data_IF_123309366406
#
_entry.id   IF_123309366406
#
_cell.length_a   1.000
_cell.length_b   1.000
_cell.length_c   1.000
_cell.angle_alpha   90.00
_cell.angle_beta   90.00
_cell.angle_gamma   90.00
#
_symmetry.space_group_name_H-M   'P 1'
#
loop_
_entity.id
_entity.type
_entity.pdbx_description
1 polymer ?
#
# COMPACT_ATOMS: atom_id res chain seq x y z
N UNK A 1 13.95 -11.45 -4.22
CA UNK A 1 13.54 -12.12 -2.93
C UNK A 1 12.26 -11.77 -2.14
N UNK A 2 11.77 -10.54 -2.10
CA UNK A 2 10.09 -10.16 -1.45
C UNK A 2 9.20 -10.61 -2.94
N UNK A 3 9.39 -10.80 -4.43
CA UNK A 3 8.68 -11.37 -5.21
C UNK A 3 8.82 -13.36 -5.31
N UNK A 4 9.38 -13.51 -4.74
CA UNK A 4 9.47 -15.02 -4.37
C UNK A 4 8.43 -15.19 -3.16
N UNK A 5 9.11 -14.56 -2.28
CA UNK A 5 8.27 -14.70 -1.17
C UNK A 5 6.57 -14.80 -1.16
N UNK A 6 6.20 -13.92 -2.01
CA UNK A 6 4.93 -13.50 -2.79
C UNK A 6 3.92 -14.94 -2.89
N UNK A 7 5.07 -15.31 -4.20
CA UNK A 7 4.60 -16.47 -5.15
C UNK A 7 4.61 -17.47 -4.23
N UNK A 8 5.75 -17.97 -3.43
CA UNK A 8 5.37 -19.34 -2.61
C UNK A 8 4.71 -19.64 -1.31
N UNK A 9 3.50 -18.66 -0.98
CA UNK A 9 2.20 -18.81 -0.20
C UNK A 9 0.98 -19.23 -0.97
N UNK A 10 1.07 -19.41 -2.37
CA UNK A 10 0.04 -19.32 -2.96
C UNK A 10 -0.37 -20.60 -3.94
N UNK A 11 0.37 -21.84 -2.97
CA UNK A 11 -0.15 -22.94 -3.72
C UNK A 11 0.30 -24.42 -2.80
N UNK A 12 -0.54 -24.49 -1.80
CA UNK A 12 -1.07 -25.56 -0.49
C UNK A 12 -2.67 -25.18 -0.12
N UNK A 13 -3.55 -26.09 -1.71
CA UNK A 13 -4.56 -26.36 -1.04
C UNK A 13 -4.56 -27.51 -0.42
N UNK A 14 -4.71 -27.88 0.28
CA UNK A 14 -4.70 -28.89 1.48
C UNK A 14 -5.49 -28.25 2.69
N UNK A 15 -7.01 -28.59 3.23
CA UNK A 15 -7.62 -28.15 3.98
C UNK A 15 -7.37 -27.59 5.69
N UNK A 16 -6.00 -27.34 5.70
CA UNK A 16 -4.99 -26.71 6.77
C UNK A 16 -6.10 -25.55 7.35
N UNK A 17 -6.50 -25.96 9.09
CA UNK A 17 -7.50 -25.14 9.91
C UNK A 17 -6.48 -23.73 9.77
N UNK A 18 -6.37 -22.43 9.19
CA UNK A 18 -6.17 -21.24 9.09
C UNK A 18 -5.53 -21.00 10.31
N UNK A 19 -4.16 -20.93 11.09
CA UNK A 19 -4.03 -20.45 12.16
C UNK A 19 -4.37 -19.27 12.62
N UNK A 20 -4.99 -18.61 13.66
CA UNK A 20 -5.10 -16.87 13.95
C UNK A 20 -4.30 -16.47 13.53
N UNK A 21 -4.28 -14.96 12.92
CA UNK A 21 -3.59 -14.11 13.05
C UNK A 21 -3.34 -13.53 14.32
N UNK A 22 -1.71 -13.56 14.42
CA UNK A 22 -1.45 -12.86 15.83
C UNK A 22 -1.03 -11.70 15.68
N UNK A 23 -1.93 -10.37 16.20
CA UNK A 23 -1.61 -9.38 16.04
C UNK A 23 -0.54 -8.61 17.08
N UNK A 24 0.27 -7.67 16.80
CA UNK A 24 1.57 -7.27 17.37
C UNK A 24 1.19 -5.86 17.30
N UNK A 25 0.59 -5.06 18.78
CA UNK A 25 0.81 -3.91 18.59
C UNK A 25 1.77 -2.86 18.64
N UNK A 26 1.90 -1.65 17.88
CA UNK A 26 2.29 -1.07 17.76
C UNK A 26 3.72 -1.71 16.18
N UNK A 27 3.72 -2.32 15.87
CA UNK A 27 4.08 -3.26 14.32
C UNK A 27 3.40 -2.71 13.21
N UNK A 28 4.54 -1.84 12.37
CA UNK A 28 4.07 -1.95 11.09
C UNK A 28 3.55 -2.85 10.52
N UNK A 29 2.50 -3.32 9.65
CA UNK A 29 2.25 -4.23 8.63
C UNK A 29 2.11 -4.12 7.25
N UNK A 30 2.71 -4.40 6.24
CA UNK A 30 2.89 -4.58 4.99
C UNK A 30 1.26 -5.36 4.56
N UNK A 31 0.43 -4.52 4.20
CA UNK A 31 -0.83 -4.84 3.81
C UNK A 31 -1.09 -5.13 2.19
N UNK A 32 -1.84 -5.98 1.57
CA UNK A 32 -2.25 -6.18 0.35
C UNK A 32 -3.56 -6.87 0.31
N UNK A 33 -4.37 -6.20 -1.06
CA UNK A 33 -5.66 -6.44 -0.91
C UNK A 33 -5.92 -6.49 -2.53
N UNK A 34 -6.22 -7.10 -3.04
CA UNK A 34 -7.37 -7.74 -4.38
C UNK A 34 -8.21 -7.61 -4.96
N UNK A 35 -8.36 -6.96 -5.88
CA UNK A 35 -9.29 -7.34 -6.52
C UNK A 35 -10.18 -9.33 -6.86
N UNK A 36 -11.37 -9.14 -6.86
CA UNK A 36 -11.72 -10.71 -7.31
C UNK A 36 -11.43 -10.89 -8.65
N UNK A 37 -10.89 -12.20 -8.78
CA UNK A 37 -10.52 -12.27 -10.19
C UNK A 37 -9.74 -11.72 -10.84
N UNK A 38 -8.26 -10.90 -10.21
CA UNK A 38 -7.76 -10.00 -10.47
C UNK A 38 -8.63 -8.78 -11.35
N UNK A 39 -9.90 -8.49 -11.21
CA UNK A 39 -10.49 -7.39 -11.49
C UNK A 39 -10.16 -5.94 -10.82
N UNK A 40 -10.80 -4.95 -11.85
CA UNK A 40 -10.30 -3.88 -10.98
C UNK A 40 -11.00 -3.24 -9.93
N UNK A 41 -10.50 -2.56 -8.50
CA UNK A 41 -11.02 -2.05 -7.56
C UNK A 41 -11.18 -0.42 -7.83
N UNK A 42 -10.39 -0.02 -8.39
CA UNK A 42 -10.82 1.34 -8.94
C UNK A 42 -11.29 1.74 -10.36
N UNK A 43 -12.03 2.13 -10.95
CA UNK A 43 -12.77 1.99 -12.01
C UNK A 43 -12.03 3.78 -12.44
N UNK A 44 -12.71 4.53 -11.85
CA UNK A 44 -12.25 6.38 -11.85
C UNK A 44 -11.67 6.91 -10.31
N UNK A 45 -11.40 8.02 -10.57
CA UNK A 45 -11.09 8.91 -9.46
C UNK A 45 -12.32 9.00 -8.54
N UNK A 46 -13.71 8.90 -8.75
CA UNK A 46 -14.33 8.93 -7.65
C UNK A 46 -14.18 7.38 -6.36
N UNK A 47 -13.75 6.21 -7.04
CA UNK A 47 -13.57 5.19 -6.44
C UNK A 47 -12.40 5.41 -5.34
N UNK A 48 -11.17 6.05 -6.06
CA UNK A 48 -10.03 6.23 -5.10
C UNK A 48 -10.53 6.95 -3.92
N UNK A 49 -11.16 8.41 -4.59
CA UNK A 49 -11.53 9.35 -3.30
C UNK A 49 -12.47 8.44 -2.09
N UNK A 50 -13.61 7.71 -2.50
CA UNK A 50 -13.97 6.98 -1.38
C UNK A 50 -13.61 6.31 -0.93
N UNK A 51 -12.38 5.30 -1.21
CA UNK A 51 -11.88 4.88 -0.77
C UNK A 51 -10.49 5.62 0.23
N UNK A 52 -10.17 6.54 -0.08
CA UNK A 52 -9.27 7.84 1.06
C UNK A 52 -10.62 8.35 1.97
N UNK A 53 -11.56 8.53 1.72
CA UNK A 53 -12.51 9.28 2.57
C UNK A 53 -13.31 8.06 3.70
N UNK A 54 -13.65 6.06 3.59
CA UNK A 54 -13.56 5.46 3.96
C UNK A 54 -12.00 5.53 5.13
N UNK A 55 -11.09 5.87 4.58
CA UNK A 55 -9.61 5.85 5.59
C UNK A 55 -9.81 6.63 6.55
N UNK A 56 -10.11 7.97 5.86
CA UNK A 56 -10.37 9.26 7.24
C UNK A 56 -12.19 8.36 7.97
N UNK A 57 -12.83 8.03 7.61
CA UNK A 57 -13.92 7.87 8.87
C UNK A 57 -14.03 6.34 9.30
N UNK A 58 -12.58 5.48 9.09
CA UNK A 58 -12.13 4.31 9.85
C UNK A 58 -11.55 4.98 10.75
N UNK A 59 -10.65 5.95 10.10
CA UNK A 59 -9.34 6.91 11.53
C UNK A 59 -9.94 7.21 13.07
N UNK A 60 -11.82 7.59 12.41
CA UNK A 60 -12.30 8.49 13.75
C UNK A 60 -12.54 7.66 14.78
N UNK A 61 -12.87 6.47 14.64
CA UNK A 61 -13.49 5.35 15.23
C UNK A 61 -12.19 4.23 15.68
N UNK A 62 -11.31 4.02 15.12
CA UNK A 62 -10.39 3.40 14.81
C UNK A 62 -9.28 3.35 14.79
N UNK A 63 -8.01 4.28 15.32
CA UNK A 63 -6.88 5.35 15.02
C UNK A 63 -5.93 4.36 14.34
N UNK A 64 -5.28 4.50 13.75
CA UNK A 64 -4.35 3.66 12.76
C UNK A 64 -3.37 4.77 12.30
N UNK A 65 -2.15 3.99 11.96
CA UNK A 65 -0.74 5.26 11.36
C UNK A 65 -0.92 4.29 10.15
N UNK A 66 -0.31 5.25 9.06
CA UNK A 66 -0.27 4.94 7.57
C UNK A 66 1.23 5.71 7.31
N UNK A 67 2.48 4.63 7.30
CA UNK A 67 3.38 5.12 6.74
C UNK A 67 3.89 5.49 5.12
N UNK A 68 3.41 4.73 4.57
CA UNK A 68 3.17 4.41 3.26
C UNK A 68 1.69 3.83 2.25
N UNK A 69 1.07 4.70 1.84
CA UNK A 69 0.07 3.38 0.97
C UNK A 69 0.73 3.43 -0.99
N UNK A 70 -0.33 2.53 -1.51
CA UNK A 70 -0.49 2.86 -2.89
C UNK A 70 -1.56 2.61 -3.69
N UNK A 71 -2.63 2.98 -4.24
CA UNK A 71 -3.68 2.50 -4.53
C UNK A 71 -3.74 2.12 -5.89
N UNK A 72 -3.36 1.10 -6.52
CA UNK A 72 -3.59 0.57 -7.96
C UNK A 72 -5.18 0.10 -8.30
N UNK A 73 -4.98 -0.13 -9.94
CA UNK A 73 -6.32 0.18 -10.38
C UNK A 73 -6.79 -1.23 -9.81
N UNK A 74 -6.50 -2.69 -9.56
CA UNK A 74 -7.04 -3.97 -9.12
C UNK A 74 -6.63 -4.33 -7.87
N UNK A 75 -5.29 -3.79 -7.08
CA UNK A 75 -5.15 -4.40 -5.68
C UNK A 75 -4.61 -2.39 -4.79
N UNK A 76 -4.71 -2.76 -3.79
CA UNK A 76 -4.05 -1.63 -2.71
C UNK A 76 -2.75 -2.00 -2.08
N UNK A 77 -2.06 -1.45 -1.57
CA UNK A 77 -0.73 -1.65 -0.69
C UNK A 77 -0.99 -0.91 0.66
N UNK A 78 -1.23 -1.03 1.85
CA UNK A 78 -0.74 0.12 2.90
C UNK A 78 0.31 -0.33 3.66
N UNK A 79 0.61 0.26 4.43
CA UNK A 79 1.89 -0.12 5.05
C UNK A 79 1.59 0.93 6.56
N UNK A 80 0.51 0.02 7.71
CA UNK A 80 -0.36 0.65 8.46
C UNK A 80 0.49 -0.03 9.87
N UNK A 81 0.21 0.29 10.74
CA UNK A 81 0.20 0.43 12.35
C UNK A 81 -0.94 0.45 13.25
N UNK A 82 -1.08 -0.05 14.29
CA UNK A 82 -2.25 0.14 15.34
C UNK A 82 -2.12 0.20 16.31
N UNK A 83 -2.01 1.25 17.78
CA UNK A 83 -1.70 0.90 18.72
C UNK A 83 -2.64 -0.20 19.58
N UNK A 84 -4.43 0.21 19.38
CA UNK A 84 -5.42 -0.10 19.95
C UNK A 84 -6.19 -1.33 19.50
N UNK A 85 -6.33 -1.00 18.17
CA UNK A 85 -7.04 -2.16 17.46
C UNK A 85 -6.34 -3.30 16.72
N UNK A 86 -6.79 -4.03 16.14
CA UNK A 86 -5.96 -5.29 15.79
C UNK A 86 -6.11 -4.74 14.23
N UNK A 87 -5.33 -4.96 13.52
CA UNK A 87 -4.82 -4.90 11.75
C UNK A 87 -6.39 -5.46 11.50
N UNK A 88 -6.80 -6.58 11.92
CA UNK A 88 -7.88 -7.39 11.43
C UNK A 88 -9.32 -6.86 11.53
N UNK A 89 -9.33 -6.01 12.89
CA UNK A 89 -10.33 -5.38 12.66
C UNK A 89 -11.15 -3.96 11.70
N UNK A 90 -9.73 -3.53 11.97
CA UNK A 90 -9.91 -2.28 10.76
C UNK A 90 -9.86 -2.83 9.48
N UNK A 91 -9.39 -3.68 9.44
CA UNK A 91 -8.61 -3.89 7.50
C UNK A 91 -10.72 -4.88 7.49
N UNK A 92 -11.71 -5.20 8.30
CA UNK A 92 -12.69 -5.78 7.93
C UNK A 92 -13.51 -4.63 7.49
N UNK A 93 -13.05 -3.62 8.40
CA UNK A 93 -14.23 -2.12 8.52
C UNK A 93 -13.55 -1.45 7.12
N UNK A 94 -12.82 -1.33 6.61
CA UNK A 94 -12.18 -0.49 5.28
C UNK A 94 -12.58 -1.76 4.20
N UNK A 95 -12.77 -3.09 4.14
CA UNK A 95 -13.01 -3.67 2.69
C UNK A 95 -14.37 -4.20 3.05
N UNK A 96 -15.04 -4.01 4.00
CA UNK A 96 -16.42 -3.79 4.34
C UNK A 96 -17.40 -2.90 3.54
N UNK A 97 -16.84 -1.57 4.27
CA UNK A 97 -17.62 -0.11 3.60
C UNK A 97 -17.42 -0.26 2.28
N UNK A 98 -16.04 -0.28 1.77
CA UNK A 98 -15.55 -0.09 0.27
C UNK A 98 -16.23 -1.45 -0.43
N UNK A 99 -16.49 -2.69 -0.65
CA UNK A 99 -17.26 -3.39 -0.92
C UNK A 99 -19.01 -3.16 -0.60
N UNK A 100 -19.65 -2.70 0.00
CA UNK A 100 -20.59 -1.87 0.05
C UNK A 100 -20.75 -1.11 -1.08
N UNK A 101 -19.37 0.30 -1.06
CA UNK A 101 -19.97 0.88 -1.59
C UNK A 101 -19.73 0.74 -3.15
N UNK A 102 -18.41 -0.19 -3.56
CA UNK A 102 -18.65 -0.86 -4.91
C UNK A 102 -19.49 -1.56 -5.28
N UNK A 103 -19.97 -2.39 -4.76
CA UNK A 103 -21.25 -3.01 -4.80
C UNK A 103 -22.36 -2.21 -5.41
N UNK A 104 -22.77 -1.62 -4.78
CA UNK A 104 -23.97 -0.41 -5.06
C UNK A 104 -23.86 0.31 -6.23
N UNK A 105 -22.29 1.47 -6.47
CA UNK A 105 -22.38 1.99 -7.03
C UNK A 105 -22.79 1.13 -8.88
N UNK A 106 -22.11 -0.20 -8.57
CA UNK A 106 -22.19 -1.06 -9.64
C UNK A 106 -22.69 -1.59 -10.38
N UNK A 107 -24.10 -1.71 -8.98
CA UNK A 107 -25.36 -2.70 -8.95
C UNK A 107 -24.74 -3.99 -9.17
N UNK A 108 -23.30 -4.62 -8.39
CA UNK A 108 -22.79 -5.47 -8.44
C UNK A 108 -23.35 -6.50 -7.04
N UNK A 109 -22.79 -7.88 -7.45
CA UNK A 109 -23.42 -8.84 -6.32
C UNK A 109 -22.14 -9.66 -5.74
N UNK A 110 -22.04 -10.24 -4.46
CA UNK A 110 -20.84 -10.79 -4.29
C UNK A 110 -19.77 -10.31 -3.53
N UNK A 111 -18.35 -11.10 -3.83
CA UNK A 111 -17.19 -10.46 -3.13
C UNK A 111 -16.35 -10.09 -4.08
N UNK A 112 -16.45 -8.24 -3.51
CA UNK A 112 -15.27 -7.43 -4.08
C UNK A 112 -13.88 -7.81 -4.25
N UNK A 113 -13.35 -8.73 -3.03
CA UNK A 113 -11.91 -8.96 -2.76
C UNK A 113 -11.67 -10.14 -2.75
N UNK A 114 -10.72 -10.73 -3.54
CA UNK A 114 -10.53 -12.29 -4.02
C UNK A 114 -10.24 -13.13 -3.16
N UNK A 115 -9.87 -12.55 -1.61
CA UNK A 115 -9.63 -13.16 -0.71
C UNK A 115 -9.64 -12.23 0.51
N UNK A 116 -9.33 -12.76 1.85
CA UNK A 116 -8.84 -11.53 2.99
C UNK A 116 -7.90 -11.12 2.49
N UNK A 117 -7.22 -9.76 2.96
CA UNK A 117 -6.34 -9.12 2.64
C UNK A 117 -4.43 -10.09 3.21
N UNK A 118 -3.85 -10.04 2.41
CA UNK A 118 -2.14 -10.68 3.01
C UNK A 118 -1.47 -9.73 4.06
N UNK A 119 -1.35 -9.97 5.13
CA UNK A 119 -0.66 -9.35 5.80
C UNK A 119 0.82 -9.93 6.33
N UNK A 120 2.09 -9.17 6.60
CA UNK A 120 2.96 -9.21 7.07
C UNK A 120 3.66 -8.35 7.83
N UNK A 121 4.27 -8.76 9.17
CA UNK A 121 4.79 -7.92 10.19
C UNK A 121 6.18 -7.21 9.75
N UNK A 122 6.41 -5.66 9.76
CA UNK A 122 7.78 -5.55 9.39
C UNK A 122 8.27 -5.25 10.75
N UNK A 123 9.75 -5.90 10.41
CA UNK A 123 10.61 -6.59 11.94
C UNK A 123 11.78 -5.29 12.13
N UNK A 124 11.97 -4.48 11.03
CA UNK A 124 13.37 -3.81 11.31
C UNK A 124 12.98 -2.65 10.07
N UNK A 125 13.63 -1.01 10.61
CA UNK A 125 13.70 0.26 9.62
C UNK A 125 13.96 -0.38 8.75
N UNK A 126 15.01 -1.50 8.49
CA UNK A 126 15.49 -1.39 6.87
C UNK A 126 14.42 -2.17 5.90
N UNK A 127 13.61 -3.18 6.52
CA UNK A 127 12.27 -3.99 6.20
C UNK A 127 11.12 -2.57 5.88
N UNK A 128 11.17 -1.92 6.84
CA UNK A 128 10.06 -0.48 6.42
C UNK A 128 10.53 0.30 5.38
N UNK A 129 11.85 0.59 5.17
CA UNK A 129 12.23 1.34 4.38
C UNK A 129 11.87 0.75 2.45
N UNK A 130 12.54 -0.87 2.81
CA UNK A 130 12.14 -1.77 1.56
C UNK A 130 10.66 -1.84 1.31
N UNK A 131 9.96 -1.75 1.79
CA UNK A 131 8.61 -2.12 1.73
C UNK A 131 7.86 -0.75 1.46
N UNK A 132 8.27 0.27 1.92
CA UNK A 132 7.75 1.90 1.32
C UNK A 132 8.13 2.42 0.17
N UNK A 133 9.65 1.60 -0.26
CA UNK A 133 10.00 1.58 -1.76
C UNK A 133 9.18 1.08 -2.71
N UNK A 134 9.20 -0.32 -1.93
CA UNK A 134 8.44 -1.43 -3.02
C UNK A 134 7.18 -0.31 -3.63
N UNK A 135 6.75 -0.24 -2.48
CA UNK A 135 4.77 0.44 -2.47
C UNK A 135 4.53 1.86 -3.35
N UNK A 136 5.76 2.62 -3.61
CA UNK A 136 5.98 3.50 -3.74
C UNK A 136 6.36 3.62 -5.45
N UNK A 137 6.94 2.47 -5.58
CA UNK A 137 7.81 2.31 -7.36
C UNK A 137 6.58 1.09 -7.81
N UNK A 138 5.31 1.02 -6.91
CA UNK A 138 4.52 -0.18 -8.11
C UNK A 138 3.86 0.52 -9.13
N UNK A 139 3.58 1.49 -9.23
CA UNK A 139 2.91 2.37 -10.34
C UNK A 139 4.20 2.42 -11.66
N UNK A 140 5.12 2.89 -11.11
CA UNK A 140 6.14 2.83 -12.01
C UNK A 140 6.95 1.47 -12.90
N UNK A 141 6.90 0.44 -11.93
CA UNK A 141 6.72 -1.19 -12.23
C UNK A 141 5.83 -1.66 -13.31
N UNK A 142 4.31 -1.29 -13.04
CA UNK A 142 3.18 -1.03 -13.85
C UNK A 142 3.51 -0.53 -15.08
N UNK A 143 4.60 0.23 -15.18
CA UNK A 143 4.57 1.37 -16.50
C UNK A 143 3.42 1.84 -16.83
N UNK A 144 2.33 2.57 -15.74
CA UNK A 144 1.73 3.45 -15.59
C UNK A 144 1.61 4.86 -15.39
N UNK A 145 3.13 4.79 -15.05
CA UNK A 145 4.12 6.52 -14.65
C UNK A 145 5.04 6.32 -14.84
N UNK A 146 6.21 7.13 -15.22
CA UNK A 146 7.24 7.40 -15.75
C UNK A 146 8.30 7.85 -13.84
N UNK A 147 7.46 8.26 -13.19
CA UNK A 147 8.12 8.91 -11.94
C UNK A 147 6.96 8.45 -10.76
N UNK A 148 7.07 7.91 -9.67
CA UNK A 148 6.34 8.49 -8.83
C UNK A 148 5.62 9.38 -8.26
N UNK A 149 6.38 10.45 -8.41
CA UNK A 149 5.46 11.41 -8.12
C UNK A 149 4.17 11.68 -9.23
N UNK A 150 4.07 11.44 -10.08
CA UNK A 150 3.09 12.18 -11.39
C UNK A 150 1.77 10.12 -10.89
N UNK A 151 2.04 9.86 -10.19
CA UNK A 151 0.56 8.57 -9.64
C UNK A 151 -0.05 9.31 -8.09
N UNK A 152 -1.23 10.24 -8.14
CA UNK A 152 -2.02 10.55 -7.43
C UNK A 152 -2.25 9.82 -6.32
N UNK A 153 -2.72 8.49 -6.58
CA UNK A 153 -3.16 7.46 -5.72
C UNK A 153 -2.00 6.75 -4.49
N UNK A 154 -1.07 7.66 -4.35
CA UNK A 154 0.51 6.95 -3.79
C UNK A 154 0.29 8.13 -2.98
N UNK A 155 0.62 7.68 -1.49
CA UNK A 155 1.28 8.50 -0.59
C UNK A 155 2.82 9.27 -1.01
N UNK A 156 3.55 8.85 -1.93
CA UNK A 156 4.80 9.39 -2.08
C UNK A 156 5.02 10.89 -2.38
N UNK A 157 3.94 11.57 -2.86
CA UNK A 157 4.27 12.94 -3.14
C UNK A 157 3.99 13.70 -1.65
N UNK A 158 3.05 12.75 -0.10
CA UNK A 158 3.45 13.41 0.83
C UNK A 158 5.27 14.08 1.51
N UNK A 159 5.73 13.14 1.05
CA UNK A 159 7.08 13.30 1.28
C UNK A 159 7.88 13.50 0.22
N UNK A 160 7.09 14.48 -0.92
CA UNK A 160 8.09 15.53 -1.84
C UNK A 160 7.71 17.01 -0.80
N UNK A 161 5.85 17.20 -0.57
CA UNK A 161 5.77 18.25 0.39
C UNK A 161 6.40 19.08 1.41
N UNK A 162 6.68 20.40 1.37
CA UNK A 162 6.91 20.81 2.71
C UNK A 162 6.22 20.78 3.91
N UNK A 163 5.22 21.07 3.74
CA UNK A 163 3.92 20.92 4.88
C UNK A 163 3.44 19.26 4.81
N UNK A 164 2.95 19.67 6.23
CA UNK A 164 2.59 18.31 7.12
C UNK A 164 1.31 17.93 6.31
N UNK A 165 1.44 16.77 6.06
CA UNK A 165 0.01 15.98 4.77
C UNK A 165 -1.38 16.62 6.53
N UNK A 166 -2.60 16.33 5.14
CA UNK A 166 -3.79 17.62 5.93
C UNK A 166 -4.41 15.91 5.72
N UNK A 167 -4.00 14.62 6.08
CA UNK A 167 -4.24 13.21 6.68
C UNK A 167 -3.88 12.85 7.99
N UNK A 168 -4.87 12.73 8.75
CA UNK A 168 -4.58 12.56 10.14
C UNK A 168 -3.88 11.28 10.41
N UNK A 169 -4.22 10.58 9.49
CA UNK A 169 -3.31 9.15 9.57
C UNK A 169 -2.42 8.64 9.19
N UNK A 170 -1.81 9.59 7.96
CA UNK A 170 -0.35 9.73 7.60
C UNK A 170 0.58 10.01 8.79
N UNK A 171 1.78 9.19 9.17
CA UNK A 171 2.53 9.00 9.65
C UNK A 171 3.85 8.90 8.93
N UNK A 172 4.26 9.65 8.31
CA UNK A 172 5.43 9.53 7.47
C UNK A 172 6.81 9.89 8.90
N UNK A 173 7.00 9.90 9.61
CA UNK A 173 8.33 9.69 10.57
C UNK A 173 8.56 8.30 10.68
N UNK A 174 8.02 7.02 10.78
CA UNK A 174 8.95 6.12 10.90
C UNK A 174 10.35 5.82 9.33
N UNK A 175 9.44 6.19 8.47
CA UNK A 175 10.53 6.03 6.83
C UNK A 175 11.55 7.54 7.03
N UNK A 176 11.53 8.24 7.61
CA UNK A 176 12.61 9.52 7.83
C UNK A 176 13.16 9.60 8.88
N UNK A 177 13.22 9.13 9.86
CA UNK A 177 13.69 9.51 11.12
C UNK A 177 15.39 9.12 11.43
N UNK A 178 15.67 8.05 10.44
CA UNK A 178 16.99 7.62 10.96
C UNK A 178 17.59 7.77 9.73
N UNK A 179 17.34 9.43 8.72
CA UNK A 179 18.02 9.95 7.80
C UNK A 179 18.56 11.64 9.01
N UNK A 180 19.73 11.92 8.88
CA UNK A 180 20.05 13.41 9.26
C UNK A 180 19.68 14.38 8.97
N UNK A 181 19.73 15.57 9.27
CA UNK A 181 19.18 16.85 9.36
C UNK A 181 17.62 17.06 9.83
N UNK A 182 16.80 18.61 9.19
CA UNK A 182 16.14 18.95 9.42
C UNK A 182 14.74 17.89 8.36
N UNK A 183 13.73 17.70 8.94
CA UNK A 183 12.57 17.17 8.43
C UNK A 183 12.65 17.47 6.47
N UNK A 184 12.43 18.38 6.56
CA UNK A 184 13.43 18.34 5.00
C UNK A 184 14.00 17.61 4.20
N UNK A 185 15.26 17.95 4.93
CA UNK A 185 16.42 17.21 3.84
C UNK A 185 15.99 15.83 4.88
N UNK A 186 15.71 15.19 5.73
CA UNK A 186 15.45 13.81 5.98
C UNK A 186 14.72 13.27 4.47
N UNK A 187 13.78 14.27 4.21
CA UNK A 187 12.41 13.68 3.34
C UNK A 187 13.56 13.53 1.80
N UNK A 188 14.09 14.41 1.70
CA UNK A 188 14.62 14.84 0.25
C UNK A 188 15.65 13.13 0.38
N UNK A 189 16.22 13.05 1.53
CA UNK A 189 17.31 11.66 1.61
C UNK A 189 16.24 10.26 1.00
N UNK A 190 15.06 10.57 1.82
CA UNK A 190 14.02 9.47 1.65
C UNK A 190 13.76 9.05 -0.01
N UNK A 191 13.38 10.61 -0.20
CA UNK A 191 13.15 10.40 -1.87
C UNK A 191 13.80 10.19 -2.71
N UNK A 192 15.79 10.13 -2.45
CA UNK A 192 16.43 9.78 -3.09
C UNK A 192 16.54 8.49 -3.10
N UNK A 193 16.70 7.94 -2.16
CA UNK A 193 16.46 6.25 -1.73
C UNK A 193 15.81 5.28 -2.61
N UNK A 194 14.29 6.26 -2.94
CA UNK A 194 13.12 5.68 -3.68
C UNK A 194 13.90 5.72 -5.39
N UNK A 195 14.24 7.04 -5.55
CA UNK A 195 14.23 7.23 -6.70
C UNK A 195 15.51 6.41 -7.33
N UNK A 196 16.89 6.00 -6.62
CA UNK A 196 17.95 4.94 -6.60
C UNK A 196 17.91 3.85 -7.39
N UNK A 197 16.57 3.18 -7.33
CA UNK A 197 15.61 2.24 -7.55
C UNK A 197 14.42 2.01 -8.53
N UNK A 198 13.83 3.20 -8.50
CA UNK A 198 13.56 4.00 -9.94
C UNK A 198 14.18 3.66 -11.36
N UNK A 199 15.08 3.96 -11.60
CA UNK A 199 16.30 4.02 -12.64
C UNK A 199 16.48 2.96 -13.08
N UNK A 200 16.53 1.84 -12.21
CA UNK A 200 17.19 0.26 -12.34
C UNK A 200 15.77 -0.11 -13.05
N UNK A 201 14.14 0.13 -12.61
CA UNK A 201 12.94 -0.57 -12.96
C UNK A 201 12.63 -0.07 -14.40
N UNK A 202 13.16 1.40 -14.51
CA UNK A 202 13.17 2.00 -15.88
C UNK A 202 13.64 1.57 -17.33
N UNK A 203 15.10 1.43 -16.80
CA UNK A 203 15.90 0.77 -17.71
C UNK A 203 15.73 -0.83 -17.94
N UNK A 204 15.26 -1.45 -17.24
CA UNK A 204 14.61 -3.44 -17.14
C UNK A 204 13.25 -3.14 -18.28
N UNK A 205 12.58 -2.09 -17.57
CA UNK A 205 11.24 -2.28 -18.43
C UNK A 205 11.87 -1.93 -20.58
N UNK A 206 12.37 -0.66 -20.51
CA UNK A 206 13.25 -0.74 -21.92
C UNK A 206 13.88 -1.68 -22.37
N UNK A 207 14.52 -1.79 -21.89
CA UNK A 207 15.58 -3.08 -22.66
C UNK A 207 14.42 -4.54 -23.16
N UNK A 208 13.50 -4.72 -22.25
CA UNK A 208 12.39 -5.63 -22.31
C UNK A 208 11.45 -5.37 -23.95
N UNK A 209 11.42 -4.03 -24.07
CA UNK A 209 10.64 -3.45 -25.07
C UNK A 209 11.14 -3.62 -26.27
N UNK A 210 12.63 -3.60 -26.36
CA UNK A 210 13.39 -3.65 -27.26
C UNK A 210 13.83 -4.89 -27.81
N UNK A 211 13.91 -5.64 -26.79
CA UNK A 211 14.04 -7.09 -27.51
C UNK A 211 12.84 -8.12 -27.67
N UNK A 212 11.87 -7.46 -27.95
CA UNK A 212 10.06 -7.61 -28.63
C UNK A 212 10.34 -6.68 -29.98
N UNK A 213 10.92 -6.18 -30.59
CA UNK A 213 11.14 -5.94 -31.64
C UNK A 213 12.27 -6.32 -32.82
#
# INVERSE_FOLDING_TARGET
>A
MLQESIKSTCNNTNGMVRKPRVWLPNHFYHIVSRGNRKELLFYDNRDYRTFLSILDQVFETHPFELASYCLMNNHYHLQLRSKEHSISKIMSLINKRYATYFNGRYELTGHVFEKRYFDEPLNSSSNMLEVSRYIHLNPVKANLVSDPEDYPWSSYHYYRLRNKPNKPYLYLLPLIEGYPGTIHQKKKQYCKFVMARRDVIVQSLLSQKEGLS
#
